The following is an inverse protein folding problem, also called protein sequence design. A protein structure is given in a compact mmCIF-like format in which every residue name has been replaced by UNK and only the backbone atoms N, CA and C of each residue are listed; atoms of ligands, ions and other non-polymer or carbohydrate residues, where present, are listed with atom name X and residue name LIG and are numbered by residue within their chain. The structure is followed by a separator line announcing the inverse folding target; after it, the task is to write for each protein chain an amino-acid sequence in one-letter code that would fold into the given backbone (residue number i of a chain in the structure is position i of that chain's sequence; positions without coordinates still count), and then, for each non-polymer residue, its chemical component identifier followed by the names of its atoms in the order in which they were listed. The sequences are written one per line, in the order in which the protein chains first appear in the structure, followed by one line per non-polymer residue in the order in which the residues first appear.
data_IF_738345531854
#
_entry.id   IF_738345531854
#
_cell.length_a   1.000
_cell.length_b   1.000
_cell.length_c   1.000
_cell.angle_alpha   90.00
_cell.angle_beta   90.00
_cell.angle_gamma   90.00
#
_symmetry.space_group_name_H-M   'P 1'
#
loop_
_entity.id
_entity.type
_entity.pdbx_description
1 polymer ?
#
# COMPACT_ATOMS: atom_id res chain seq x y z
N UNK A 1 13.63 -6.60 -14.61
CA UNK A 1 14.01 -7.62 -13.85
C UNK A 1 14.43 -8.73 -14.55
N UNK A 2 16.07 -9.23 -14.99
CA UNK A 2 16.21 -10.32 -15.93
C UNK A 2 17.60 -10.60 -15.08
N UNK A 3 17.85 -10.44 -14.01
CA UNK A 3 18.85 -10.52 -13.08
C UNK A 3 18.73 -12.03 -12.36
N UNK A 4 17.62 -12.69 -12.36
CA UNK A 4 17.52 -13.78 -11.48
C UNK A 4 16.45 -14.23 -12.63
N UNK A 5 16.66 -15.67 -12.87
CA UNK A 5 15.78 -16.76 -13.08
C UNK A 5 14.52 -17.25 -13.04
N UNK A 6 14.09 -16.96 -11.49
CA UNK A 6 12.93 -17.10 -10.60
C UNK A 6 12.74 -15.32 -9.80
N UNK A 7 11.72 -15.05 -9.99
CA UNK A 7 11.13 -13.63 -9.63
C UNK A 7 9.61 -13.79 -8.97
N UNK A 8 9.72 -13.93 -7.69
CA UNK A 8 7.78 -14.08 -7.12
C UNK A 8 7.34 -12.97 -6.44
N UNK A 9 5.94 -13.04 -6.92
CA UNK A 9 5.52 -12.10 -6.42
C UNK A 9 4.39 -12.78 -4.84
N UNK A 10 5.01 -12.19 -3.46
CA UNK A 10 4.76 -12.79 -2.48
C UNK A 10 3.45 -12.30 -2.44
N UNK A 11 3.18 -11.02 -2.28
CA UNK A 11 1.32 -10.88 -2.53
C UNK A 11 0.06 -11.53 -3.24
N UNK A 12 0.89 -11.69 -4.51
CA UNK A 12 0.28 -13.24 -5.40
C UNK A 12 -0.07 -14.08 -4.94
N UNK A 13 1.04 -14.70 -4.25
CA UNK A 13 0.99 -16.34 -4.26
C UNK A 13 0.21 -16.24 -2.86
N UNK A 14 0.41 -15.40 -1.86
CA UNK A 14 -0.77 -14.94 -0.79
C UNK A 14 -1.91 -15.08 -0.97
N UNK A 15 -2.44 -14.16 -2.53
CA UNK A 15 -3.83 -14.09 -2.77
C UNK A 15 -4.31 -15.45 -3.54
N UNK A 16 -3.64 -16.29 -4.11
CA UNK A 16 -3.90 -17.43 -4.55
C UNK A 16 -3.69 -18.41 -3.73
N UNK A 17 -3.33 -18.39 -2.58
CA UNK A 17 -3.43 -19.38 -1.19
C UNK A 17 -4.23 -18.67 -0.38
N UNK A 18 -4.45 -18.32 -0.28
CA UNK A 18 -5.83 -17.78 1.05
C UNK A 18 -6.88 -17.16 0.06
N UNK A 19 -6.81 -16.43 -0.82
CA UNK A 19 -7.96 -15.76 -1.65
C UNK A 19 -8.30 -14.62 -1.16
N UNK A 20 -7.53 -13.75 -0.13
CA UNK A 20 -7.26 -12.82 0.83
C UNK A 20 -6.13 -11.73 0.24
N UNK A 21 -6.55 -10.42 0.18
CA UNK A 21 -5.74 -9.08 -0.18
C UNK A 21 -4.38 -9.18 1.09
N UNK A 22 -3.06 -9.25 0.28
CA UNK A 22 -2.07 -8.88 1.25
C UNK A 22 -2.25 -7.25 1.87
N UNK A 23 -1.57 -7.22 3.43
CA UNK A 23 -1.66 -5.53 3.79
C UNK A 23 -0.22 -5.92 4.47
N UNK A 24 0.18 -4.71 3.30
CA UNK A 24 1.88 -4.10 3.98
C UNK A 24 1.73 -3.49 4.63
N UNK A 25 1.49 -2.02 4.98
CA UNK A 25 1.32 -1.13 5.87
C UNK A 25 -0.22 -0.74 6.33
N UNK A 26 -0.50 0.03 7.79
CA UNK A 26 -1.52 0.83 8.09
C UNK A 26 -0.88 1.77 9.20
N UNK A 27 -1.59 2.98 8.90
CA UNK A 27 -1.32 3.54 9.87
C UNK A 27 -2.53 3.53 11.15
N UNK A 28 -1.99 3.30 12.06
CA UNK A 28 -2.23 2.43 13.28
C UNK A 28 -1.95 3.52 14.43
N UNK A 29 -2.89 4.00 15.70
CA UNK A 29 -2.81 4.48 16.86
C UNK A 29 -3.26 3.57 18.13
N UNK A 30 -2.74 3.24 19.31
CA UNK A 30 -3.05 2.96 20.57
C UNK A 30 -3.52 4.22 21.45
N UNK A 31 -3.87 5.01 20.51
CA UNK A 31 -4.02 6.47 21.80
C UNK A 31 -5.23 6.78 20.81
N UNK A 32 -6.49 7.57 21.62
CA UNK A 32 -7.60 8.69 21.22
C UNK A 32 -6.01 9.84 20.00
N UNK A 33 -6.71 9.83 18.93
CA UNK A 33 -5.85 10.88 18.22
C UNK A 33 -6.90 12.70 18.13
N UNK A 34 -6.33 13.37 18.38
CA UNK A 34 -7.19 14.84 18.61
C UNK A 34 -7.97 14.60 16.67
N UNK A 35 -9.16 15.38 17.32
CA UNK A 35 -9.85 15.36 15.92
C UNK A 35 -9.55 16.22 15.02
N UNK A 36 -9.19 17.36 15.16
CA UNK A 36 -8.77 17.86 14.12
C UNK A 36 -7.45 17.95 13.66
N UNK A 37 -6.38 17.20 14.21
CA UNK A 37 -5.13 16.52 13.50
C UNK A 37 -5.56 15.21 12.71
N UNK A 38 -6.89 14.38 12.88
CA UNK A 38 -7.34 13.83 12.20
C UNK A 38 -7.95 14.13 10.96
N UNK A 39 -8.43 15.05 11.02
CA UNK A 39 -9.38 15.76 9.74
C UNK A 39 -8.16 16.28 8.57
N UNK A 40 -7.40 16.78 9.19
CA UNK A 40 -6.09 17.59 8.41
C UNK A 40 -5.24 16.69 7.74
N UNK A 41 -5.12 15.33 8.58
CA UNK A 41 -4.66 14.16 8.33
C UNK A 41 -5.00 13.73 7.05
N UNK A 42 -6.46 12.85 7.49
CA UNK A 42 -7.59 12.83 5.93
C UNK A 42 -7.04 13.68 5.04
N UNK A 43 -7.19 15.12 4.83
CA UNK A 43 -7.09 15.48 3.75
C UNK A 43 -5.77 15.54 3.14
N UNK A 44 -4.51 15.43 3.65
CA UNK A 44 -3.33 15.73 3.25
C UNK A 44 -3.03 14.11 2.19
N UNK A 45 -3.43 13.28 3.30
CA UNK A 45 -3.60 11.87 2.10
C UNK A 45 -4.12 11.98 1.09
N UNK A 46 -5.85 12.51 1.27
CA UNK A 46 -6.47 12.42 0.21
C UNK A 46 -6.06 13.24 -1.06
N UNK A 47 -5.38 14.46 -0.52
CA UNK A 47 -4.96 15.19 -1.51
C UNK A 47 -3.72 14.73 -2.54
N UNK A 48 -2.58 13.94 -1.25
CA UNK A 48 -1.77 13.23 -2.04
C UNK A 48 -2.36 12.28 -3.27
N UNK A 49 -3.13 11.46 -3.17
CA UNK A 49 -3.81 10.23 -3.61
C UNK A 49 -4.68 11.41 -4.73
N UNK A 50 -4.65 12.26 -4.71
CA UNK A 50 -5.73 12.98 -5.98
C UNK A 50 -4.40 13.95 -6.77
N UNK A 51 -3.21 13.55 -6.33
CA UNK A 51 -2.21 14.51 -7.26
C UNK A 51 -0.72 13.57 -6.97
N UNK A 52 -1.19 12.50 -7.37
CA UNK A 52 0.18 11.52 -7.61
C UNK A 52 0.61 11.83 -8.85
N UNK A 53 0.62 12.05 -10.01
CA UNK A 53 0.72 12.40 -11.16
C UNK A 53 1.85 13.76 -11.03
N UNK A 54 1.53 14.39 -10.38
CA UNK A 54 2.43 16.17 -9.74
C UNK A 54 3.17 15.61 -8.56
N UNK A 55 2.85 14.49 -8.06
CA UNK A 55 4.22 13.84 -7.05
C UNK A 55 5.34 12.88 -7.87
N UNK A 56 4.74 12.70 -9.10
CA UNK A 56 5.86 11.48 -9.81
C UNK A 56 6.49 12.92 -10.67
N UNK A 57 6.22 13.44 -11.00
CA UNK A 57 7.17 14.90 -11.68
C UNK A 57 7.88 15.61 -11.31
N UNK A 58 7.59 15.46 -9.40
CA UNK A 58 8.76 16.23 -8.71
C UNK A 58 9.71 14.97 -8.49
N UNK A 59 9.27 13.81 -7.90
CA UNK A 59 9.91 12.59 -7.55
C UNK A 59 10.46 12.05 -8.71
N UNK A 60 10.43 12.51 -10.14
CA UNK A 60 10.87 11.31 -10.82
C UNK A 60 11.93 10.83 -10.89
N UNK A 61 13.51 11.19 -10.32
CA UNK A 61 14.68 11.03 -9.99
C UNK A 61 15.00 10.21 -9.21
N UNK A 62 14.03 9.87 -7.93
CA UNK A 62 14.13 9.32 -7.01
C UNK A 62 13.53 8.07 -7.12
N UNK A 63 13.21 7.02 -8.35
CA UNK A 63 12.40 5.78 -8.47
C UNK A 63 13.45 5.83 -9.39
N UNK A 64 14.73 5.37 -9.63
CA UNK A 64 15.72 4.57 -10.51
C UNK A 64 15.67 3.26 -11.33
N UNK A 65 14.98 2.71 -10.06
CA UNK A 65 14.35 1.04 -10.60
C UNK A 65 13.15 0.52 -10.88
N UNK A 66 12.21 1.45 -10.77
CA UNK A 66 10.86 1.43 -10.87
C UNK A 66 10.27 2.08 -12.66
N UNK A 67 10.01 0.67 -12.79
CA UNK A 67 9.80 0.53 -14.09
C UNK A 67 8.73 1.59 -14.73
N UNK A 68 7.41 1.49 -13.65
CA UNK A 68 6.37 2.26 -14.46
C UNK A 68 6.04 2.68 -12.62
N UNK A 69 6.14 3.53 -11.87
CA UNK A 69 5.85 4.47 -10.84
C UNK A 69 4.30 4.39 -10.70
N UNK A 70 3.92 5.18 -11.74
CA UNK A 70 2.46 5.64 -12.22
C UNK A 70 1.31 4.48 -11.87
N UNK A 71 1.87 3.52 -13.07
CA UNK A 71 1.30 1.98 -12.75
C UNK A 71 1.23 1.62 -11.55
N UNK A 72 2.04 1.75 -10.54
CA UNK A 72 2.17 1.03 -9.60
C UNK A 72 1.70 1.64 -8.58
N UNK A 73 1.64 3.28 -8.39
CA UNK A 73 0.59 4.00 -7.36
C UNK A 73 -0.75 4.28 -7.65
N UNK A 74 -1.07 4.16 -8.57
CA UNK A 74 -2.48 4.52 -9.49
C UNK A 74 -2.88 3.28 -9.19
N UNK A 75 -3.06 2.39 -9.40
CA UNK A 75 -3.20 0.83 -10.06
C UNK A 75 -3.16 -0.55 -8.99
N UNK A 76 -1.73 -0.60 -8.94
CA UNK A 76 -1.23 -1.58 -7.92
C UNK A 76 -1.50 -1.63 -6.75
N UNK A 77 -1.57 -0.13 -6.13
CA UNK A 77 -1.63 -0.31 -4.37
C UNK A 77 -3.15 0.25 -4.50
N UNK A 78 -3.86 -0.29 -3.55
CA UNK A 78 -5.22 -0.01 -2.93
C UNK A 78 -5.05 0.35 -1.73
N UNK A 79 -5.15 1.64 -1.44
CA UNK A 79 -5.26 2.42 -0.35
C UNK A 79 -6.38 2.17 0.72
N UNK A 80 -7.03 2.09 0.30
CA UNK A 80 -8.36 1.63 1.78
C UNK A 80 -8.68 0.78 2.47
N UNK A 81 -8.70 0.22 3.46
CA UNK A 81 -8.75 -0.58 4.25
C UNK A 81 -9.79 -1.09 4.58
N UNK A 82 -10.20 -2.06 3.67
CA UNK A 82 -11.82 -2.29 3.50
C UNK A 82 -11.82 -4.04 4.73
N UNK A 83 -12.77 -4.37 4.57
CA UNK A 83 -13.19 -5.97 5.31
C UNK A 83 -11.93 -7.04 5.11
N UNK A 84 -12.07 -6.80 3.68
CA UNK A 84 -11.76 -8.46 3.32
C UNK A 84 -9.88 -8.15 3.26
N UNK A 85 -9.38 -6.70 3.29
CA UNK A 85 -7.68 -6.40 3.75
C UNK A 85 -7.35 -6.81 5.34
N UNK A 86 -8.89 -6.49 5.67
CA UNK A 86 -8.78 -6.44 7.58
C UNK A 86 -8.38 -8.09 7.89
N UNK A 87 -9.55 -8.84 6.94
CA UNK A 87 -9.41 -9.91 7.10
C UNK A 87 -7.69 -11.04 6.59
N UNK A 88 -7.53 -10.82 5.73
CA UNK A 88 -6.44 -11.00 5.48
C UNK A 88 -5.06 -10.44 6.16
N UNK A 89 -5.18 -9.44 7.11
CA UNK A 89 -4.23 -9.06 7.81
C UNK A 89 -4.22 -9.51 9.08
N UNK A 90 -5.35 -9.96 9.54
CA UNK A 90 -5.44 -10.65 10.96
C UNK A 90 -5.42 -12.32 9.92
N UNK A 91 -5.17 -12.58 9.87
CA UNK A 91 -4.85 -14.24 8.82
C UNK A 91 -3.83 -14.09 9.06
N UNK A 92 -2.80 -13.54 8.68
CA UNK A 92 -1.54 -13.05 8.46
C UNK A 92 -0.59 -13.18 10.29
N UNK A 93 -1.56 -12.50 10.55
CA UNK A 93 -0.92 -12.44 12.16
C UNK A 93 -1.19 -13.18 12.81
N UNK A 94 -2.07 -14.13 12.75
CA UNK A 94 -2.35 -15.46 13.33
C UNK A 94 -0.99 -16.49 12.54
N UNK A 95 -0.50 -16.39 11.65
CA UNK A 95 0.25 -17.23 11.18
C UNK A 95 1.84 -17.31 11.73
N UNK A 96 1.82 -15.45 12.38
CA UNK A 96 2.95 -15.15 12.60
C UNK A 96 3.50 -15.56 14.27
N UNK A 97 2.46 -15.60 14.93
CA UNK A 97 2.37 -15.28 16.75
C UNK A 97 1.96 -16.82 16.84
#
# INVERSE_FOLDING_TARGET
NKKYQYVYDLPEIWKEMTGLPFVFACWISNKNIDKNFLSEFNFALKFGLSEIDKSLDIEKHNFPHCKNPNDYLNNKISYVLDKKKIEGMKLFLSKII
#
